data_IF_281100401914
#
_entry.id   IF_281100401914
#
_cell.length_a   1.000
_cell.length_b   1.000
_cell.length_c   1.000
_cell.angle_alpha   90.00
_cell.angle_beta   90.00
_cell.angle_gamma   90.00
#
_symmetry.space_group_name_H-M   'P 1'
#
loop_
_entity.id
_entity.type
_entity.pdbx_description
1 polymer ?
#
# COMPACT_ATOMS: atom_id res chain seq x y z
N UNK A 1 1.14 82.17 45.09
CA UNK A 1 2.07 80.96 45.05
C UNK A 1 0.92 79.87 44.85
N UNK A 2 0.72 79.58 43.80
CA UNK A 2 0.01 78.65 43.03
C UNK A 2 0.49 77.83 42.61
N UNK A 3 0.37 76.32 42.98
CA UNK A 3 0.91 74.58 42.76
C UNK A 3 0.92 74.33 41.54
N UNK A 4 2.17 73.84 40.54
CA UNK A 4 1.96 73.39 39.73
C UNK A 4 1.40 71.43 39.76
N UNK A 5 0.37 71.73 38.62
CA UNK A 5 -0.33 70.43 38.60
C UNK A 5 0.56 69.64 37.42
N UNK A 6 1.52 68.15 38.09
CA UNK A 6 1.94 67.51 36.87
C UNK A 6 0.87 66.87 36.35
N UNK A 7 0.95 66.41 35.35
CA UNK A 7 0.17 65.12 34.82
C UNK A 7 0.64 64.05 34.61
N UNK A 8 -0.63 63.12 34.56
CA UNK A 8 -0.02 61.36 34.91
C UNK A 8 0.37 61.14 33.61
N UNK A 9 1.82 59.87 33.60
CA UNK A 9 2.13 59.10 32.98
C UNK A 9 1.50 58.41 32.16
N UNK A 10 1.59 58.10 31.02
CA UNK A 10 0.79 56.84 29.85
C UNK A 10 1.21 55.77 30.37
N UNK A 11 0.22 54.71 30.40
CA UNK A 11 1.22 53.54 30.36
C UNK A 11 1.33 52.73 29.06
N UNK A 12 2.74 51.56 29.16
CA UNK A 12 3.20 51.55 28.03
C UNK A 12 1.96 50.59 27.30
N UNK A 13 1.80 50.71 26.01
CA UNK A 13 1.42 49.49 25.33
C UNK A 13 2.19 48.31 24.86
N UNK A 14 2.15 47.23 25.18
CA UNK A 14 2.93 46.19 24.80
C UNK A 14 2.62 45.91 23.69
N UNK A 15 3.47 46.08 22.58
CA UNK A 15 2.83 45.39 21.18
C UNK A 15 2.96 43.93 21.67
N UNK A 16 1.81 43.20 21.32
CA UNK A 16 2.00 41.54 21.67
C UNK A 16 2.57 41.06 20.07
N UNK A 17 3.55 40.94 19.82
CA UNK A 17 4.38 39.99 18.61
C UNK A 17 3.65 39.14 18.28
N UNK A 18 2.85 38.24 17.69
CA UNK A 18 2.36 37.50 17.39
C UNK A 18 3.71 36.27 16.71
N UNK A 19 3.91 35.75 17.56
CA UNK A 19 5.38 34.52 17.61
C UNK A 19 4.70 33.80 16.63
N UNK A 20 5.23 33.70 15.69
CA UNK A 20 4.94 32.55 14.46
C UNK A 20 5.29 31.85 14.83
N UNK A 21 4.85 30.60 15.38
CA UNK A 21 4.91 29.16 15.20
C UNK A 21 5.56 28.69 14.13
N UNK A 22 6.75 28.34 14.25
CA UNK A 22 7.48 27.46 13.02
C UNK A 22 6.45 26.57 12.98
N UNK A 23 5.94 26.64 11.28
CA UNK A 23 5.22 25.74 10.90
C UNK A 23 6.46 23.88 10.62
N UNK A 24 5.88 23.25 11.77
CA UNK A 24 6.60 22.23 11.41
C UNK A 24 6.24 21.15 10.09
N UNK A 25 6.98 21.68 9.51
CA UNK A 25 7.31 20.26 8.27
C UNK A 25 6.71 18.76 9.38
N UNK A 26 5.96 18.34 9.11
CA UNK A 26 6.38 17.12 9.70
C UNK A 26 6.61 15.98 8.91
N UNK A 27 7.75 15.89 8.48
CA UNK A 27 8.53 15.24 8.06
C UNK A 27 8.52 13.98 8.96
N UNK A 28 7.26 12.79 7.90
CA UNK A 28 6.72 12.04 8.44
C UNK A 28 7.99 11.18 8.85
N UNK A 29 8.80 10.81 10.22
CA UNK A 29 9.73 10.35 10.67
C UNK A 29 9.40 8.84 10.01
N UNK A 30 10.78 7.93 9.53
CA UNK A 30 10.82 6.51 9.51
C UNK A 30 10.10 6.16 10.34
N UNK A 31 8.90 5.04 10.60
CA UNK A 31 8.19 4.30 11.86
C UNK A 31 8.50 3.05 11.15
N UNK A 32 8.95 2.35 11.98
CA UNK A 32 9.08 0.56 11.93
C UNK A 32 7.24 -0.19 12.22
N UNK A 33 6.68 0.88 12.45
CA UNK A 33 5.34 0.31 12.23
C UNK A 33 4.54 0.33 11.34
N UNK A 34 5.17 0.61 9.93
CA UNK A 34 4.61 1.20 8.67
C UNK A 34 4.88 -0.03 7.70
N UNK A 35 4.19 -1.40 7.77
CA UNK A 35 4.16 -2.21 6.87
C UNK A 35 4.33 -1.83 5.13
N UNK A 36 3.57 -1.40 5.34
CA UNK A 36 3.54 -0.91 3.88
C UNK A 36 5.19 -0.21 3.49
N UNK A 37 5.61 0.83 4.07
CA UNK A 37 7.00 0.60 3.70
C UNK A 37 8.00 -0.52 3.41
N UNK A 38 7.90 -1.09 4.52
CA UNK A 38 8.61 -2.47 4.24
C UNK A 38 8.48 -3.35 3.27
N UNK A 39 6.99 -3.79 3.09
CA UNK A 39 6.76 -4.18 1.45
C UNK A 39 7.17 -3.89 0.37
N UNK A 40 7.30 -2.25 0.91
CA UNK A 40 7.62 -1.93 -0.46
C UNK A 40 9.31 -1.47 -0.70
N UNK A 41 9.80 -1.58 0.32
CA UNK A 41 11.53 -1.69 0.32
C UNK A 41 11.46 -2.95 0.07
N UNK A 42 10.94 -4.04 0.23
CA UNK A 42 11.49 -5.99 -0.05
C UNK A 42 11.05 -5.84 -1.53
N UNK A 43 9.95 -5.41 -2.17
CA UNK A 43 9.73 -6.01 -3.38
C UNK A 43 10.70 -4.97 -4.41
N UNK A 44 11.20 -3.97 -4.11
CA UNK A 44 11.95 -2.63 -4.54
C UNK A 44 12.98 -3.70 -4.90
N UNK A 45 13.79 -4.32 -4.01
CA UNK A 45 14.55 -5.01 -4.35
C UNK A 45 15.19 -5.93 -5.33
N UNK A 46 13.89 -6.57 -5.85
CA UNK A 46 13.78 -7.73 -6.94
C UNK A 46 13.12 -6.86 -8.36
N UNK A 47 12.60 -6.00 -8.47
CA UNK A 47 11.51 -5.10 -9.06
C UNK A 47 12.85 -4.51 -10.17
N UNK A 48 12.87 -4.31 -11.40
CA UNK A 48 13.43 -3.39 -12.41
C UNK A 48 12.62 -3.06 -13.35
N UNK A 49 13.01 -2.11 -14.47
CA UNK A 49 12.55 -1.14 -15.50
C UNK A 49 12.68 -2.78 -16.02
N UNK A 50 11.00 -2.55 -16.80
CA UNK A 50 10.35 -3.45 -17.76
C UNK A 50 9.47 -4.73 -17.23
N UNK A 51 9.38 -4.84 -15.56
CA UNK A 51 9.38 -5.81 -15.36
C UNK A 51 7.60 -6.00 -15.33
N UNK A 52 7.01 -7.35 -14.82
CA UNK A 52 5.58 -7.07 -14.46
C UNK A 52 5.40 -7.43 -13.16
N UNK A 53 4.47 -6.43 -12.72
CA UNK A 53 3.85 -6.11 -11.13
C UNK A 53 2.61 -6.13 -11.34
N UNK A 54 2.30 -6.29 -9.87
CA UNK A 54 0.60 -6.91 -9.34
C UNK A 54 0.68 -6.21 -8.38
N UNK A 55 -0.54 -5.34 -8.14
CA UNK A 55 -1.12 -4.48 -7.01
C UNK A 55 -3.04 -5.55 -6.98
N UNK A 56 -3.20 -6.82 -6.19
CA UNK A 56 -4.23 -7.36 -5.82
C UNK A 56 -4.97 -6.26 -5.00
N UNK A 57 -4.95 -5.19 -4.52
CA UNK A 57 -5.84 -4.41 -3.61
C UNK A 57 -5.22 -3.22 -3.95
N UNK A 58 -5.58 -2.42 -4.85
CA UNK A 58 -5.34 -0.95 -5.26
C UNK A 58 -5.73 0.24 -4.27
N UNK A 59 -6.95 -0.19 -3.76
CA UNK A 59 -7.64 0.81 -2.28
C UNK A 59 -7.32 2.43 -3.14
N UNK A 60 -6.47 3.06 -2.53
CA UNK A 60 -6.01 4.68 -2.81
C UNK A 60 -5.05 4.55 -3.86
N UNK A 61 -4.43 3.73 -4.25
CA UNK A 61 -3.35 3.46 -5.05
C UNK A 61 -1.97 3.71 -4.91
N UNK A 62 -1.33 3.55 -2.97
CA UNK A 62 -0.18 3.59 -2.85
C UNK A 62 0.47 2.84 -3.49
N UNK A 63 0.49 1.81 -3.31
CA UNK A 63 0.96 0.35 -3.57
C UNK A 63 1.24 0.55 -5.63
N UNK A 64 0.06 0.74 -5.94
CA UNK A 64 0.12 0.48 -7.80
C UNK A 64 0.80 1.91 -8.10
N UNK A 65 1.02 2.98 -7.62
CA UNK A 65 1.98 3.92 -7.95
C UNK A 65 3.14 3.62 -7.60
N UNK A 66 3.52 3.06 -6.60
CA UNK A 66 5.01 2.94 -6.17
C UNK A 66 5.20 1.40 -7.16
N UNK A 67 4.77 0.54 -7.27
CA UNK A 67 5.04 -0.36 -8.26
C UNK A 67 5.46 0.17 -9.77
N UNK A 68 4.33 1.23 -10.10
CA UNK A 68 4.26 1.82 -11.23
C UNK A 68 5.36 2.06 -11.58
N UNK A 69 6.16 2.91 -10.39
CA UNK A 69 7.38 3.73 -10.55
C UNK A 69 8.83 3.13 -10.61
N UNK A 70 8.68 1.69 -10.31
CA UNK A 70 9.78 0.77 -10.42
C UNK A 70 9.63 0.50 -11.53
N UNK A 71 8.94 -0.11 -12.05
CA UNK A 71 8.64 -0.88 -13.50
C UNK A 71 8.79 0.15 -14.58
N UNK A 72 8.96 1.35 -14.33
CA UNK A 72 8.64 2.46 -15.66
C UNK A 72 8.06 2.45 -16.70
N UNK A 73 8.40 2.85 -18.00
CA UNK A 73 7.49 2.84 -19.12
C UNK A 73 7.15 1.67 -19.91
N UNK A 74 8.48 0.84 -19.87
CA UNK A 74 8.48 -0.27 -20.39
C UNK A 74 7.80 -1.56 -19.69
N UNK A 75 7.47 -1.04 -18.45
CA UNK A 75 7.19 -2.26 -17.33
C UNK A 75 5.69 -2.39 -17.37
N UNK A 76 4.83 -2.99 -16.71
CA UNK A 76 3.34 -3.54 -16.53
C UNK A 76 2.72 -3.57 -15.19
N UNK A 77 2.02 -2.60 -15.00
CA UNK A 77 1.06 -2.79 -13.39
C UNK A 77 -0.10 -3.72 -14.11
N UNK A 78 -1.07 -4.30 -13.04
CA UNK A 78 -2.39 -4.65 -12.87
C UNK A 78 -2.35 -4.91 -11.39
N UNK A 79 -3.53 -3.65 -11.26
CA UNK A 79 -4.15 -3.55 -9.96
C UNK A 79 -5.58 -3.97 -10.17
N UNK A 80 -5.69 -4.14 -8.95
CA UNK A 80 -7.31 -4.87 -9.13
C UNK A 80 -7.93 -4.45 -7.53
N UNK A 81 -9.52 -4.25 -7.48
CA UNK A 81 -10.32 -3.70 -6.65
C UNK A 81 -11.74 -3.93 -7.25
N UNK A 82 -12.46 -4.38 -6.35
CA UNK A 82 -13.67 -4.76 -6.28
C UNK A 82 -14.67 -3.53 -6.50
N UNK A 83 -13.79 -2.41 -5.95
CA UNK A 83 -14.77 -0.96 -5.23
C UNK A 83 -14.29 -0.33 -6.61
N UNK A 84 -15.19 0.44 -7.47
CA UNK A 84 -14.99 1.20 -8.63
C UNK A 84 -14.14 2.22 -8.22
N UNK A 85 -14.83 3.20 -6.94
CA UNK A 85 -14.27 3.91 -6.22
C UNK A 85 -13.09 4.12 -6.09
N UNK A 86 -12.47 3.31 -5.30
CA UNK A 86 -10.73 2.72 -5.21
C UNK A 86 -9.90 2.98 -6.52
N UNK A 87 -10.96 2.61 -7.70
CA UNK A 87 -9.47 2.73 -8.87
C UNK A 87 -9.99 3.87 -9.25
N UNK A 88 -11.14 4.76 -9.07
CA UNK A 88 -11.20 6.42 -9.22
C UNK A 88 -9.90 6.90 -8.62
N UNK A 89 -9.97 6.54 -7.27
CA UNK A 89 -9.04 7.17 -6.52
C UNK A 89 -7.44 6.92 -7.03
N UNK A 90 -6.84 5.79 -7.40
CA UNK A 90 -5.99 5.07 -7.94
C UNK A 90 -5.79 5.61 -9.44
N UNK A 91 -6.33 5.98 -10.29
CA UNK A 91 -6.56 6.53 -11.54
C UNK A 91 -6.22 8.19 -11.19
N UNK A 92 -6.98 8.49 -10.41
CA UNK A 92 -6.38 10.26 -10.40
C UNK A 92 -5.40 10.05 -9.80
N UNK A 93 -4.70 9.57 -8.76
CA UNK A 93 -2.93 9.62 -8.24
C UNK A 93 -2.62 9.10 -9.46
N UNK A 94 -2.47 8.14 -10.06
CA UNK A 94 -1.64 7.84 -11.54
C UNK A 94 -1.63 9.14 -12.11
N UNK A 95 -2.49 9.89 -12.49
CA UNK A 95 -2.57 11.09 -13.27
C UNK A 95 -1.68 12.11 -12.89
N UNK A 96 -1.98 12.55 -11.75
CA UNK A 96 -1.18 13.32 -11.06
C UNK A 96 0.58 13.11 -11.16
N UNK A 97 0.49 12.30 -11.06
CA UNK A 97 1.97 11.70 -11.09
C UNK A 97 2.62 11.58 -12.11
N UNK A 98 1.57 11.86 -13.63
CA UNK A 98 2.06 11.76 -15.08
C UNK A 98 2.22 10.39 -15.49
N UNK A 99 1.86 9.31 -14.66
CA UNK A 99 1.92 8.22 -15.04
C UNK A 99 0.75 7.32 -16.27
N UNK A 100 0.86 6.93 -17.05
CA UNK A 100 -0.54 6.47 -17.80
C UNK A 100 -1.10 5.24 -17.67
N UNK A 101 -2.40 5.56 -17.43
CA UNK A 101 -3.25 3.85 -17.02
C UNK A 101 -4.20 3.74 -18.13
N UNK A 102 -5.06 2.57 -17.80
CA UNK A 102 -6.69 2.19 -18.22
C UNK A 102 -7.25 2.00 -17.53
N UNK A 103 -8.55 1.93 -17.61
CA UNK A 103 -9.38 1.09 -16.73
C UNK A 103 -10.16 0.14 -17.67
N UNK A 104 -10.33 -1.46 -17.39
CA UNK A 104 -10.67 -2.41 -18.09
C UNK A 104 -10.41 -2.67 -19.20
N UNK A 105 -9.93 -1.59 -19.57
CA UNK A 105 -9.40 -2.09 -21.50
C UNK A 105 -8.60 -3.25 -21.58
N UNK A 106 -8.79 -3.52 -22.93
CA UNK A 106 -7.96 -4.07 -23.81
C UNK A 106 -6.94 -3.21 -24.87
N UNK A 107 -5.71 -3.58 -24.32
CA UNK A 107 -5.03 -2.02 -25.19
C UNK A 107 -3.24 -2.29 -24.67
N UNK A 108 -2.20 -1.78 -25.41
CA UNK A 108 -1.31 -1.51 -24.67
C UNK A 108 -0.88 -0.03 -24.05
N UNK A 109 -1.82 0.86 -24.22
CA UNK A 109 -1.72 2.06 -23.48
C UNK A 109 -1.91 2.04 -22.34
N UNK A 110 -0.70 1.82 -22.01
CA UNK A 110 -0.24 2.65 -20.84
C UNK A 110 0.94 1.74 -19.69
N UNK A 111 1.34 2.09 -18.53
CA UNK A 111 1.76 1.29 -17.76
C UNK A 111 1.12 0.61 -16.62
N UNK A 112 -0.17 0.91 -16.38
CA UNK A 112 -0.96 0.72 -15.67
C UNK A 112 -2.19 0.28 -16.33
N UNK A 113 -2.52 -0.99 -15.69
CA UNK A 113 -4.18 -1.20 -15.70
C UNK A 113 -4.94 -1.59 -14.66
N UNK A 114 -5.66 -0.84 -14.64
CA UNK A 114 -6.51 -0.92 -13.35
C UNK A 114 -7.67 -2.19 -13.64
N UNK A 115 -7.88 -2.80 -12.72
CA UNK A 115 -8.79 -4.08 -13.18
C UNK A 115 -10.29 -3.84 -12.25
N UNK A 116 -11.44 -3.77 -12.33
CA UNK A 116 -12.56 -3.21 -12.07
C UNK A 116 -13.11 -4.88 -11.53
N UNK A 117 -12.57 -5.77 -11.04
CA UNK A 117 -12.59 -7.44 -11.04
C UNK A 117 -11.99 -7.52 -9.49
N UNK A 118 -12.47 -8.79 -9.15
CA UNK A 118 -12.29 -9.91 -8.06
C UNK A 118 -10.18 -10.08 -8.43
N UNK A 119 -9.56 -10.07 -7.30
CA UNK A 119 -7.94 -10.60 -7.47
C UNK A 119 -8.14 -12.16 -7.75
N UNK A 120 -8.99 -12.78 -7.35
CA UNK A 120 -9.40 -14.30 -7.51
C UNK A 120 -9.72 -14.41 -9.07
N UNK A 121 -9.34 -13.59 -9.89
CA UNK A 121 -9.69 -13.68 -11.65
C UNK A 121 -8.49 -13.28 -11.94
N UNK A 122 -7.39 -13.18 -11.22
CA UNK A 122 -5.89 -12.68 -11.66
C UNK A 122 -5.66 -13.60 -13.30
N UNK A 123 -5.59 -14.55 -13.19
CA UNK A 123 -5.29 -15.12 -14.45
C UNK A 123 -5.99 -15.04 -15.46
N UNK A 124 -7.32 -14.51 -15.63
CA UNK A 124 -7.67 -14.51 -16.97
C UNK A 124 -7.21 -12.53 -17.51
N UNK A 125 -6.57 -12.26 -16.42
CA UNK A 125 -5.64 -10.68 -17.01
C UNK A 125 -4.26 -10.33 -17.40
N UNK A 126 -3.56 -12.03 -16.21
CA UNK A 126 -2.22 -11.55 -16.96
C UNK A 126 -2.14 -13.06 -17.38
N UNK A 127 -0.81 -13.12 -17.82
CA UNK A 127 -0.46 -15.06 -17.93
C UNK A 127 1.18 -14.90 -17.86
N UNK A 128 2.21 -13.55 -17.84
CA UNK A 128 3.16 -13.22 -18.04
C UNK A 128 3.56 -13.97 -16.41
N UNK A 129 4.99 -14.11 -15.86
CA UNK A 129 6.04 -14.00 -14.68
C UNK A 129 5.82 -12.45 -14.30
N UNK A 130 5.24 -12.61 -13.03
CA UNK A 130 5.67 -11.21 -11.95
C UNK A 130 6.53 -11.31 -11.68
N UNK A 131 7.44 -9.99 -11.15
CA UNK A 131 8.70 -10.14 -10.28
C UNK A 131 8.32 -9.50 -9.08
N UNK A 132 7.49 -8.12 -8.54
CA UNK A 132 6.60 -8.41 -7.50
C UNK A 132 5.06 -8.48 -7.61
N UNK A 133 4.67 -8.84 -6.52
CA UNK A 133 3.69 -8.50 -6.42
C UNK A 133 3.00 -8.18 -4.86
N UNK A 134 1.85 -7.21 -4.93
CA UNK A 134 1.48 -6.02 -3.41
C UNK A 134 0.08 -6.75 -2.88
N UNK A 135 -0.17 -6.85 -1.80
CA UNK A 135 -1.21 -6.88 -1.34
C UNK A 135 -1.47 -6.09 -0.21
N UNK A 136 -2.31 -5.78 0.60
CA UNK A 136 -2.98 -4.96 1.91
C UNK A 136 -4.40 -5.67 2.54
N UNK A 137 -4.14 -7.11 3.47
CA UNK A 137 -5.23 -8.17 3.82
C UNK A 137 -5.67 -7.67 5.05
N UNK A 138 -7.41 -7.61 5.16
CA UNK A 138 -7.88 -6.61 6.16
C UNK A 138 -8.62 -5.70 5.67
N UNK A 139 -9.10 -4.94 6.88
CA UNK A 139 -9.51 -3.59 6.39
C UNK A 139 -9.03 -2.59 5.92
N UNK A 140 -9.25 -1.78 4.81
CA UNK A 140 -9.16 -0.61 4.10
C UNK A 140 -9.63 0.49 5.34
N UNK A 141 -8.64 1.37 5.74
CA UNK A 141 -9.66 2.03 6.90
C UNK A 141 -10.29 3.57 6.10
N UNK A 142 -11.39 3.42 5.88
CA UNK A 142 -12.56 4.58 5.46
C UNK A 142 -13.02 4.05 4.04
N UNK A 143 -12.59 2.26 4.41
CA UNK A 143 -13.76 1.40 3.40
C UNK A 143 -15.21 0.97 3.94
N UNK A 144 -15.55 0.47 3.02
CA UNK A 144 -17.00 -0.06 3.63
C UNK A 144 -17.00 -1.59 4.23
N UNK A 145 -17.10 -1.38 5.58
CA UNK A 145 -16.94 -2.36 6.43
C UNK A 145 -17.71 -3.74 6.53
N UNK A 146 -18.70 -3.42 5.34
CA UNK A 146 -19.39 -4.61 4.68
C UNK A 146 -19.14 -5.34 3.34
N UNK A 147 -17.90 -4.69 3.06
CA UNK A 147 -17.17 -5.44 1.85
C UNK A 147 -15.85 -5.92 2.16
N UNK A 148 -15.92 -6.77 3.15
CA UNK A 148 -14.74 -7.76 3.62
C UNK A 148 -14.68 -9.31 2.66
N UNK A 149 -13.10 -9.11 2.41
CA UNK A 149 -12.61 -10.00 1.94
C UNK A 149 -12.85 -11.57 2.61
N UNK A 150 -13.11 -12.59 1.41
CA UNK A 150 -13.53 -14.14 2.04
C UNK A 150 -12.09 -14.91 2.22
N UNK A 151 -12.13 -15.72 3.18
CA UNK A 151 -10.54 -16.63 3.47
C UNK A 151 -10.49 -17.07 2.00
N UNK A 152 -11.66 -18.01 1.63
CA UNK A 152 -11.32 -18.46 0.35
C UNK A 152 -11.04 -17.72 -0.99
N UNK A 153 -11.62 -16.38 -1.19
CA UNK A 153 -11.27 -15.68 -2.17
C UNK A 153 -10.11 -15.16 -2.18
N UNK A 154 -9.51 -14.57 -1.06
CA UNK A 154 -8.15 -14.22 -1.22
C UNK A 154 -6.98 -15.39 -1.00
N UNK A 155 -7.39 -16.74 -0.93
CA UNK A 155 -6.62 -17.91 -1.03
C UNK A 155 -6.42 -18.44 -2.66
N UNK A 156 -7.75 -18.41 -3.05
CA UNK A 156 -7.72 -18.49 -4.89
C UNK A 156 -6.34 -17.39 -5.23
N UNK A 157 -7.07 -16.11 -4.95
CA UNK A 157 -5.62 -15.32 -5.45
C UNK A 157 -4.55 -15.15 -5.05
N UNK A 158 -4.22 -15.15 -4.55
CA UNK A 158 -3.01 -15.91 -3.73
C UNK A 158 -2.01 -16.95 -4.70
N UNK A 159 -3.26 -18.06 -4.07
CA UNK A 159 -2.48 -19.82 -5.10
C UNK A 159 -1.91 -19.03 -6.74
N UNK A 160 -2.83 -18.17 -7.33
CA UNK A 160 -2.56 -17.67 -8.29
C UNK A 160 -1.39 -17.09 -8.47
N UNK A 161 -1.42 -15.98 -7.49
CA UNK A 161 -0.25 -15.19 -8.14
C UNK A 161 1.35 -15.95 -7.54
N UNK A 162 0.98 -16.88 -6.92
CA UNK A 162 2.54 -17.91 -6.46
C UNK A 162 2.46 -18.54 -7.70
N UNK A 163 1.43 -18.60 -8.59
CA UNK A 163 1.90 -19.68 -9.79
C UNK A 163 2.46 -19.00 -11.26
N UNK A 164 1.84 -17.28 -10.84
CA UNK A 164 2.58 -16.18 -12.00
C UNK A 164 3.91 -15.78 -10.99
N UNK A 165 4.43 -15.82 -9.99
CA UNK A 165 5.29 -15.16 -9.38
C UNK A 165 6.70 -15.88 -10.39
N UNK A 166 7.60 -15.04 -10.64
CA UNK A 166 8.72 -15.13 -11.44
C UNK A 166 9.67 -16.05 -10.03
N UNK A 167 10.59 -16.34 -10.75
CA UNK A 167 12.04 -17.01 -9.80
C UNK A 167 12.77 -16.00 -9.44
N UNK A 168 12.98 -15.78 -8.06
CA UNK A 168 13.56 -14.91 -7.25
C UNK A 168 12.48 -13.02 -7.11
N UNK A 169 11.30 -13.85 -8.24
CA UNK A 169 10.66 -12.76 -7.56
C UNK A 169 9.53 -12.71 -6.04
N UNK A 170 8.87 -11.53 -5.71
CA UNK A 170 8.41 -11.33 -4.32
C UNK A 170 6.74 -10.91 -4.11
N UNK A 171 6.41 -11.55 -3.30
CA UNK A 171 4.92 -11.36 -3.21
C UNK A 171 4.93 -10.82 -1.94
N UNK A 172 4.54 -9.42 -1.50
CA UNK A 172 4.51 -9.00 -0.11
C UNK A 172 2.95 -8.66 0.12
N UNK A 173 2.49 -9.42 1.48
CA UNK A 173 1.03 -9.36 1.92
C UNK A 173 0.94 -8.13 3.42
N UNK A 174 0.67 -7.07 3.41
CA UNK A 174 0.31 -6.47 4.86
C UNK A 174 -0.94 -6.75 5.14
N UNK A 175 -0.71 -7.25 6.39
CA UNK A 175 -1.77 -7.55 6.82
C UNK A 175 -2.49 -7.14 8.11
N UNK A 176 -2.97 -6.11 8.22
CA UNK A 176 -3.84 -5.82 9.09
C UNK A 176 -5.12 -6.33 9.84
N UNK A 177 -4.29 -6.33 11.48
CA UNK A 177 -5.42 -7.28 12.48
C UNK A 177 -6.43 -6.07 13.40
N UNK A 178 -7.31 -6.69 13.59
CA UNK A 178 -8.31 -5.41 14.22
C UNK A 178 -10.06 -5.82 14.34
N UNK A 179 -10.30 -7.03 12.92
CA UNK A 179 -11.81 -7.00 13.03
C UNK A 179 -12.10 -8.16 12.66
N UNK A 180 -12.45 -9.28 13.43
CA UNK A 180 -12.80 -10.51 13.56
C UNK A 180 -12.96 -11.42 12.26
N UNK A 181 -14.22 -10.23 11.04
CA UNK A 181 -13.94 -11.19 9.75
C UNK A 181 -12.02 -11.27 8.84
N UNK A 182 -11.44 -10.08 9.65
CA UNK A 182 -10.10 -10.34 8.83
C UNK A 182 -8.96 -11.02 9.54
N UNK A 183 -9.26 -11.13 10.93
CA UNK A 183 -8.65 -12.41 12.27
C UNK A 183 -8.31 -13.65 11.29
N UNK A 184 -10.19 -14.42 10.65
CA UNK A 184 -10.50 -15.77 10.18
C UNK A 184 -9.46 -15.60 8.57
N UNK A 185 -9.32 -14.61 7.78
CA UNK A 185 -8.84 -14.50 6.55
C UNK A 185 -7.58 -14.52 7.16
N UNK A 186 -6.54 -13.56 7.80
CA UNK A 186 -5.02 -13.78 8.07
C UNK A 186 -4.61 -14.89 8.57
N UNK A 187 -5.49 -15.86 9.57
CA UNK A 187 -4.50 -16.91 10.04
C UNK A 187 -4.98 -18.16 9.04
N UNK A 188 -5.88 -18.07 7.87
CA UNK A 188 -6.32 -19.15 6.74
C UNK A 188 -4.85 -18.92 5.70
N UNK A 189 -4.28 -17.65 5.60
CA UNK A 189 -3.65 -17.23 4.56
C UNK A 189 -1.93 -17.72 5.26
N UNK A 190 -2.12 -17.32 7.10
CA UNK A 190 -0.59 -17.43 7.72
C UNK A 190 -0.43 -19.29 7.56
N UNK A 191 -1.62 -20.07 8.29
CA UNK A 191 -1.45 -21.39 8.15
C UNK A 191 -1.67 -22.38 6.68
N UNK A 192 -2.24 -21.57 5.43
CA UNK A 192 -1.99 -22.17 4.13
C UNK A 192 -0.26 -21.91 3.57
N UNK A 193 0.41 -20.81 3.79
CA UNK A 193 1.76 -20.20 3.37
C UNK A 193 2.63 -20.86 4.53
N UNK A 194 2.56 -21.25 5.51
CA UNK A 194 3.43 -22.19 6.45
C UNK A 194 3.25 -23.44 5.88
N UNK A 195 2.42 -24.14 5.25
CA UNK A 195 2.54 -25.32 4.41
C UNK A 195 3.33 -25.41 3.30
N UNK A 196 3.52 -24.46 2.81
CA UNK A 196 4.47 -24.13 1.37
C UNK A 196 5.93 -24.68 1.42
N UNK A 197 6.24 -26.04 0.69
CA UNK A 197 7.71 -26.03 0.69
C UNK A 197 8.81 -25.17 0.92
N UNK A 198 9.63 -25.31 1.24
CA UNK A 198 10.60 -24.18 1.54
C UNK A 198 11.83 -24.46 0.51
N UNK A 199 11.61 -25.39 -0.18
CA UNK A 199 12.43 -26.16 -0.89
C UNK A 199 12.22 -24.99 -2.31
N UNK A 200 10.87 -24.93 -2.61
CA UNK A 200 10.89 -23.64 -3.38
C UNK A 200 10.22 -22.39 -3.18
N UNK A 201 9.82 -21.75 -1.61
CA UNK A 201 9.17 -21.27 -0.73
C UNK A 201 10.25 -20.22 -0.12
N UNK A 202 10.34 -19.53 0.19
CA UNK A 202 11.00 -18.36 1.37
C UNK A 202 9.91 -18.02 2.05
N UNK A 203 9.15 -17.65 3.30
CA UNK A 203 8.58 -16.89 3.61
C UNK A 203 8.91 -16.11 4.94
N UNK A 204 9.31 -14.83 4.96
CA UNK A 204 9.68 -13.79 5.89
C UNK A 204 8.24 -13.35 6.37
N UNK A 205 8.73 -13.40 7.86
CA UNK A 205 7.41 -12.54 8.90
C UNK A 205 8.28 -11.20 9.51
N UNK A 206 7.73 -10.12 9.23
CA UNK A 206 7.53 -8.69 10.02
C UNK A 206 7.07 -8.49 11.08
N UNK A 207 7.52 -8.03 12.02
CA UNK A 207 6.15 -7.87 13.50
C UNK A 207 6.83 -6.80 14.03
N UNK A 208 6.86 -5.92 14.51
CA UNK A 208 6.76 -5.25 15.17
C UNK A 208 6.30 -6.12 16.83
N UNK A 209 7.69 -6.23 17.73
CA UNK A 209 7.31 -7.49 18.51
C UNK A 209 7.06 -7.20 19.84
N UNK A 210 6.75 -5.92 20.29
CA UNK A 210 6.65 -4.91 21.54
C UNK A 210 4.93 -4.51 21.09
N UNK A 211 4.03 -5.12 19.50
CA UNK A 211 2.51 -4.26 19.72
C UNK A 211 2.14 -5.79 19.18
N UNK A 212 1.37 -6.37 19.91
CA UNK A 212 0.43 -7.57 19.49
C UNK A 212 -0.42 -7.29 18.58
N UNK A 213 -1.21 -6.27 18.77
CA UNK A 213 -2.52 -5.44 17.54
C UNK A 213 -1.89 -4.76 15.95
N UNK A 214 -0.35 -4.54 16.17
CA UNK A 214 -0.10 -4.39 14.94
C UNK A 214 -0.01 -4.51 13.53
N UNK A 215 -0.38 -3.88 12.91
CA UNK A 215 0.08 -5.00 11.22
C UNK A 215 1.37 -5.26 11.16
N UNK A 216 1.46 -6.63 10.82
CA UNK A 216 2.30 -7.07 10.12
C UNK A 216 2.62 -7.22 9.03
N UNK A 217 3.45 -7.86 8.01
CA UNK A 217 4.09 -8.38 7.08
C UNK A 217 4.78 -9.90 6.64
N UNK A 218 4.34 -10.10 5.63
CA UNK A 218 4.46 -11.96 5.37
C UNK A 218 5.01 -10.77 3.61
N UNK A 219 6.28 -11.91 3.66
CA UNK A 219 6.97 -11.70 2.00
C UNK A 219 7.23 -13.37 1.79
N UNK A 220 7.03 -13.53 0.58
CA UNK A 220 7.06 -14.82 0.21
C UNK A 220 7.99 -14.74 -0.93
N UNK A 221 9.42 -15.11 -1.41
CA UNK A 221 9.96 -15.12 -1.93
C UNK A 221 10.13 -16.71 -3.10
N UNK A 222 10.22 -16.21 -4.37
CA UNK A 222 9.91 -17.86 -5.09
C UNK A 222 11.33 -18.31 -5.32
N UNK A 223 11.96 -19.44 -5.42
CA UNK A 223 13.28 -19.70 -5.08
C UNK A 223 13.90 -20.94 -6.63
N UNK A 224 12.43 -21.43 -6.81
CA UNK A 224 13.16 -22.21 -8.00
C UNK A 224 11.66 -22.79 -8.72
#
# INVERSE_FOLDING_TARGET
>A
MRPIHRAPARPGGEANDPKEKPMRKTLQEPSLIRMVRWAQRLVAEVLEAGDLAIDLTAGNGTDTLFLARQVGSEGRVFAFDVQLEALQHTGARLTEAGIAWILDGQGDAGTVRLVHDSHARLTEYTQGPARGIMANLGYLPGGNPGLTTRAEITLEALRQALDLLAIGGRMALVVYIGHPPGEEECRAVEEWLQGLSSRYWHILRLQVANRRQAPYLLVVERRG
#
